data_IF_190059480388
#
_entry.id   IF_190059480388
#
_cell.length_a   1.000
_cell.length_b   1.000
_cell.length_c   1.000
_cell.angle_alpha   90.00
_cell.angle_beta   90.00
_cell.angle_gamma   90.00
#
_symmetry.space_group_name_H-M   'P 1'
#
loop_
_entity.id
_entity.type
_entity.pdbx_description
1 polymer ?
#
# COMPACT_ATOMS: atom_id res chain seq x y z
N UNK A 1 16.11 -23.83 -8.33
CA UNK A 1 14.66 -23.72 -8.67
C UNK A 1 14.49 -22.51 -7.69
N UNK A 2 15.12 -21.91 -6.96
CA UNK A 2 14.74 -20.83 -6.81
C UNK A 2 15.85 -20.13 -6.88
N UNK A 3 15.79 -18.75 -7.67
CA UNK A 3 16.47 -17.42 -8.24
C UNK A 3 16.40 -16.10 -7.69
N UNK A 4 17.38 -15.36 -7.08
CA UNK A 4 17.37 -14.22 -6.77
C UNK A 4 17.13 -13.01 -7.94
N UNK A 5 15.87 -12.11 -7.90
CA UNK A 5 15.75 -11.13 -8.76
C UNK A 5 17.00 -10.25 -8.83
N UNK A 6 16.61 -9.52 -10.05
CA UNK A 6 17.76 -8.59 -10.60
C UNK A 6 17.75 -7.30 -9.56
N UNK A 7 16.93 -6.92 -8.40
CA UNK A 7 17.04 -5.95 -6.92
C UNK A 7 18.04 -6.24 -6.40
N UNK A 8 18.22 -8.15 -6.68
CA UNK A 8 19.66 -8.05 -5.28
C UNK A 8 18.69 -8.50 -4.33
N UNK A 9 17.68 -8.46 -4.08
CA UNK A 9 16.67 -8.89 -2.80
C UNK A 9 15.62 -9.97 -2.52
N UNK A 10 15.23 -10.25 -3.90
CA UNK A 10 13.73 -10.89 -4.12
C UNK A 10 13.96 -12.27 -4.20
N UNK A 11 12.97 -13.27 -3.84
CA UNK A 11 13.56 -14.65 -3.91
C UNK A 11 12.15 -15.01 -4.48
N UNK A 12 12.50 -15.71 -5.92
CA UNK A 12 11.44 -16.31 -6.64
C UNK A 12 11.86 -17.70 -7.27
N UNK A 13 10.78 -18.22 -7.40
CA UNK A 13 11.02 -19.67 -8.04
C UNK A 13 10.21 -19.92 -9.48
N UNK A 14 10.99 -21.25 -10.46
CA UNK A 14 10.75 -21.12 -11.52
C UNK A 14 9.17 -21.64 -11.59
N UNK A 15 8.62 -21.66 -13.01
CA UNK A 15 7.47 -21.71 -12.65
C UNK A 15 6.67 -23.19 -12.99
N UNK A 16 7.59 -24.21 -13.08
CA UNK A 16 7.50 -25.39 -12.53
C UNK A 16 7.61 -25.59 -11.55
N UNK A 17 8.33 -25.37 -10.31
CA UNK A 17 8.14 -25.47 -8.73
C UNK A 17 7.11 -26.05 -8.32
N UNK A 18 7.31 -27.09 -7.38
CA UNK A 18 6.22 -27.49 -6.35
C UNK A 18 6.27 -26.95 -5.73
N UNK A 19 4.98 -26.69 -5.07
CA UNK A 19 4.05 -25.89 -3.68
C UNK A 19 4.57 -27.02 -2.12
N UNK A 20 4.89 -26.72 -1.60
CA UNK A 20 5.54 -27.60 -0.07
C UNK A 20 7.19 -27.97 -0.36
N UNK A 21 7.85 -27.63 -1.28
CA UNK A 21 9.05 -28.02 -1.53
C UNK A 21 9.80 -27.14 -0.85
N UNK A 22 10.93 -27.57 -0.19
CA UNK A 22 12.09 -26.54 0.06
C UNK A 22 13.47 -26.64 -0.59
N UNK A 23 14.31 -25.36 -0.73
CA UNK A 23 15.37 -25.66 -1.48
C UNK A 23 16.39 -24.27 -0.24
N UNK A 24 17.74 -24.57 -0.73
CA UNK A 24 18.92 -24.31 0.01
C UNK A 24 18.54 -22.57 -0.86
N UNK A 25 19.05 -21.70 -0.15
CA UNK A 25 19.85 -20.77 -0.59
C UNK A 25 20.20 -19.81 0.64
N UNK A 26 22.11 -19.47 0.46
CA UNK A 26 22.59 -19.18 1.58
C UNK A 26 23.06 -19.82 2.92
N UNK A 27 22.58 -21.23 2.63
CA UNK A 27 22.42 -21.93 4.21
C UNK A 27 21.24 -21.86 4.85
N UNK A 28 20.13 -20.95 4.47
CA UNK A 28 19.33 -21.01 5.02
C UNK A 28 17.82 -22.31 3.92
N UNK A 29 16.99 -22.53 4.65
CA UNK A 29 15.93 -23.70 3.75
C UNK A 29 14.40 -22.96 3.56
N UNK A 30 14.36 -22.50 2.10
CA UNK A 30 13.10 -21.51 1.96
C UNK A 30 12.22 -22.86 1.29
N UNK A 31 11.12 -22.27 1.91
CA UNK A 31 9.61 -23.15 1.45
C UNK A 31 8.53 -22.57 0.33
N UNK A 32 8.17 -23.10 -0.91
CA UNK A 32 7.39 -22.50 -1.58
C UNK A 32 6.31 -22.69 -1.33
N UNK A 33 5.44 -21.61 -1.08
CA UNK A 33 3.92 -21.48 -0.37
C UNK A 33 2.76 -21.26 -1.41
N UNK A 34 1.55 -22.10 -1.21
CA UNK A 34 0.72 -21.16 -2.03
C UNK A 34 0.00 -20.22 -1.34
N UNK A 35 -1.26 -19.65 -1.77
CA UNK A 35 -2.09 -18.54 -0.55
C UNK A 35 -2.33 -19.78 0.58
N UNK A 36 -2.78 -20.63 0.27
CA UNK A 36 -3.49 -21.26 1.33
C UNK A 36 -2.51 -21.51 2.64
N UNK A 37 -1.43 -21.98 2.47
CA UNK A 37 -0.60 -22.24 3.14
C UNK A 37 0.10 -20.77 3.81
N UNK A 38 0.45 -19.70 3.35
CA UNK A 38 0.88 -18.05 3.69
C UNK A 38 -0.19 -17.47 4.39
N UNK A 39 -1.37 -18.14 4.69
CA UNK A 39 -2.60 -17.37 4.93
C UNK A 39 -2.71 -18.26 6.57
N UNK A 40 -2.40 -19.73 6.26
CA UNK A 40 -2.33 -20.46 8.23
C UNK A 40 -1.17 -20.27 8.71
N UNK A 41 0.36 -19.89 7.84
CA UNK A 41 1.45 -19.48 8.72
C UNK A 41 1.13 -18.23 9.43
N UNK A 42 0.40 -17.22 8.63
CA UNK A 42 -0.05 -16.17 8.55
C UNK A 42 -1.07 -15.75 10.43
N UNK A 43 -1.86 -16.77 10.07
CA UNK A 43 -2.47 -16.94 11.14
C UNK A 43 -2.47 -17.44 12.79
N UNK A 44 -1.40 -18.47 12.23
CA UNK A 44 -0.71 -19.21 13.37
C UNK A 44 0.52 -18.49 14.16
N UNK A 45 1.07 -17.37 13.29
CA UNK A 45 1.95 -16.73 13.85
C UNK A 45 3.28 -17.84 13.74
N UNK A 46 3.44 -18.59 12.52
CA UNK A 46 4.74 -19.25 11.71
C UNK A 46 5.54 -18.15 11.12
N UNK A 47 6.32 -18.83 11.34
CA UNK A 47 8.04 -17.76 10.55
C UNK A 47 7.86 -18.03 8.95
N UNK A 48 7.63 -16.44 8.47
CA UNK A 48 6.95 -16.43 7.04
C UNK A 48 8.40 -15.66 6.20
N UNK A 49 9.35 -15.87 6.89
CA UNK A 49 10.88 -14.93 6.36
C UNK A 49 11.72 -15.94 5.86
N UNK A 50 11.17 -17.17 5.52
CA UNK A 50 11.70 -17.85 4.47
C UNK A 50 10.80 -19.04 3.48
N UNK A 51 9.76 -18.06 3.04
CA UNK A 51 8.91 -18.44 2.03
C UNK A 51 9.74 -17.87 0.67
N UNK A 52 8.63 -18.58 -0.01
CA UNK A 52 8.96 -18.05 -2.24
C UNK A 52 7.99 -18.20 -2.28
N UNK A 53 7.47 -16.84 -2.14
CA UNK A 53 6.00 -16.28 -2.77
C UNK A 53 5.22 -16.04 -4.28
N UNK A 54 6.13 -16.56 -5.05
CA UNK A 54 6.08 -16.02 -6.66
C UNK A 54 4.42 -16.88 -7.42
N UNK A 55 3.86 -17.90 -6.94
CA UNK A 55 2.84 -17.74 -7.36
C UNK A 55 1.35 -17.57 -6.40
N UNK A 56 1.52 -16.95 -5.87
CA UNK A 56 0.26 -16.07 -4.81
C UNK A 56 0.23 -14.85 -5.85
N UNK A 57 -1.44 -14.88 -5.70
CA UNK A 57 -1.76 -13.49 -6.78
C UNK A 57 -2.90 -12.59 -5.92
N UNK A 58 -2.86 -13.11 -4.64
CA UNK A 58 -4.08 -12.33 -3.49
C UNK A 58 -3.11 -12.14 -2.33
N UNK A 59 -3.30 -11.12 -1.72
CA UNK A 59 -2.43 -10.87 -0.48
C UNK A 59 -3.62 -10.20 0.58
N UNK A 60 -4.83 -10.45 0.15
CA UNK A 60 -6.13 -9.79 0.96
C UNK A 60 -6.27 -10.33 2.76
N UNK A 61 -6.27 -8.93 2.84
CA UNK A 61 -6.52 -9.66 4.87
C UNK A 61 -5.30 -10.18 5.47
N UNK A 62 -3.81 -10.84 4.49
CA UNK A 62 -2.74 -11.56 4.80
C UNK A 62 -2.78 -11.26 6.56
N UNK A 63 -2.06 -9.90 7.09
CA UNK A 63 -1.82 -10.02 8.32
C UNK A 63 -2.94 -9.02 8.69
N UNK A 64 -3.88 -8.90 8.26
CA UNK A 64 -5.27 -8.20 9.05
C UNK A 64 -5.35 -8.47 10.81
N UNK A 65 -5.24 -7.45 11.55
CA UNK A 65 -5.57 -7.40 12.73
C UNK A 65 -4.17 -8.08 13.47
N UNK A 66 -3.19 -8.26 13.02
CA UNK A 66 -1.86 -9.05 13.06
C UNK A 66 -0.82 -8.30 13.31
N UNK A 67 0.21 -9.13 14.29
CA UNK A 67 1.34 -8.23 14.89
C UNK A 67 2.06 -8.93 14.10
N UNK A 68 2.86 -8.33 13.39
CA UNK A 68 3.49 -8.85 12.03
C UNK A 68 5.10 -7.20 12.07
N UNK A 69 6.15 -8.33 12.32
CA UNK A 69 7.16 -7.84 12.79
C UNK A 69 8.60 -8.76 11.86
N UNK A 70 8.18 -9.65 11.27
CA UNK A 70 9.05 -10.44 10.37
C UNK A 70 9.70 -9.45 8.97
N UNK A 71 11.17 -10.11 9.00
CA UNK A 71 11.39 -9.54 7.70
C UNK A 71 11.09 -10.74 6.57
N UNK A 72 10.04 -9.51 5.59
CA UNK A 72 9.43 -10.06 4.40
C UNK A 72 10.13 -9.06 2.99
N UNK A 73 11.11 -8.53 3.52
CA UNK A 73 12.14 -8.00 2.21
C UNK A 73 12.14 -8.92 1.15
N UNK A 74 12.20 -9.79 1.22
CA UNK A 74 12.77 -11.18 -0.24
C UNK A 74 11.55 -11.46 -0.89
N UNK A 75 10.71 -11.11 -0.22
CA UNK A 75 9.00 -11.85 -1.04
C UNK A 75 9.02 -11.79 -2.39
N UNK A 76 8.91 -12.58 -3.47
CA UNK A 76 7.99 -12.10 -4.43
C UNK A 76 6.90 -11.57 -4.87
N UNK A 77 6.47 -10.73 -4.95
CA UNK A 77 5.15 -9.79 -5.11
C UNK A 77 4.41 -9.66 -6.18
N UNK A 78 5.35 -9.99 -7.36
CA UNK A 78 5.20 -9.78 -8.85
C UNK A 78 4.27 -10.10 -9.86
N UNK A 79 3.45 -11.34 -8.80
CA UNK A 79 2.40 -11.77 -9.47
C UNK A 79 0.94 -11.48 -8.48
N UNK A 80 0.90 -10.68 -7.69
CA UNK A 80 0.14 -10.43 -6.83
C UNK A 80 -1.24 -9.33 -7.96
N UNK A 81 -2.49 -9.38 -7.29
CA UNK A 81 -3.07 -8.43 -8.19
C UNK A 81 -4.11 -7.79 -7.51
N UNK A 82 -4.22 -8.27 -5.88
CA UNK A 82 -4.97 -8.18 -4.73
C UNK A 82 -3.89 -7.79 -3.37
N UNK A 83 -3.84 -6.73 -2.66
CA UNK A 83 -3.30 -6.20 -1.53
C UNK A 83 -4.54 -5.21 -0.61
N UNK A 84 -5.53 -5.41 -0.70
CA UNK A 84 -6.58 -4.75 0.36
C UNK A 84 -6.02 -5.68 1.22
N UNK A 85 -6.61 -4.50 2.53
CA UNK A 85 -6.31 -4.56 3.90
C UNK A 85 -5.45 -5.37 4.48
N UNK A 86 -3.84 -5.30 3.55
CA UNK A 86 -2.79 -6.53 3.82
C UNK A 86 -2.31 -6.67 4.96
N UNK A 87 -2.31 -4.94 5.29
CA UNK A 87 -1.52 -4.89 6.88
C UNK A 87 -2.72 -3.75 7.68
N UNK A 88 -3.86 -4.33 7.58
CA UNK A 88 -5.19 -3.48 8.14
C UNK A 88 -4.82 -3.58 9.22
N UNK A 89 -5.01 -2.75 10.35
CA UNK A 89 -4.55 -2.89 12.09
C UNK A 89 -3.30 -3.53 12.61
N UNK A 90 -2.26 -3.36 11.55
CA UNK A 90 -1.39 -3.88 12.15
C UNK A 90 -0.31 -2.83 12.39
N UNK A 91 -0.84 -2.39 13.93
CA UNK A 91 -0.25 -1.00 14.49
C UNK A 91 1.35 -0.45 14.73
N UNK A 92 2.05 -1.73 14.63
CA UNK A 92 3.64 -1.62 14.63
C UNK A 92 4.13 -2.13 12.96
N UNK A 93 3.74 -2.94 12.31
CA UNK A 93 4.07 -3.09 10.81
C UNK A 93 5.18 -1.96 10.40
N UNK A 94 6.46 -1.80 10.39
CA UNK A 94 7.30 -1.18 9.55
C UNK A 94 8.59 -1.31 9.02
N UNK A 95 8.12 -2.99 8.74
CA UNK A 95 9.37 -4.04 7.56
C UNK A 95 9.73 -3.14 6.61
N UNK A 96 10.77 -3.21 5.88
CA UNK A 96 11.11 -2.99 4.50
C UNK A 96 10.49 -3.48 3.41
N UNK A 97 9.89 -3.09 2.57
CA UNK A 97 8.95 -3.37 1.51
C UNK A 97 9.30 -2.78 0.17
N UNK A 98 10.82 -1.80 0.29
CA UNK A 98 10.97 -0.96 -1.04
C UNK A 98 10.84 -1.47 -2.18
N UNK A 99 11.79 -2.76 -1.98
CA UNK A 99 11.70 -3.79 -3.34
C UNK A 99 10.61 -4.23 -3.77
N UNK A 100 9.67 -4.09 -3.06
CA UNK A 100 8.46 -5.02 -3.38
C UNK A 100 8.42 -4.30 -5.46
N UNK A 101 7.70 -5.27 -5.67
CA UNK A 101 7.55 -5.00 -7.43
C UNK A 101 5.70 -5.46 -7.29
N UNK A 102 5.10 -4.16 -7.11
CA UNK A 102 4.04 -3.82 -7.39
C UNK A 102 3.22 -3.89 -8.00
N UNK A 103 3.50 -3.72 -9.41
CA UNK A 103 3.25 -3.16 -10.63
C UNK A 103 1.86 -3.99 -11.32
N UNK A 104 1.50 -5.05 -10.89
CA UNK A 104 0.58 -6.13 -11.29
C UNK A 104 -0.21 -5.98 -10.26
N UNK A 105 -0.56 -5.26 -9.05
CA UNK A 105 -1.50 -5.10 -8.21
C UNK A 105 -2.24 -3.98 -8.98
N UNK A 106 -3.50 -4.13 -8.50
CA UNK A 106 -5.43 -3.46 -8.82
C UNK A 106 -5.89 -2.72 -7.88
N UNK A 107 -5.69 -3.29 -7.02
CA UNK A 107 -6.34 -2.64 -5.85
C UNK A 107 -5.64 -2.95 -4.24
N UNK A 108 -5.44 -1.75 -3.65
CA UNK A 108 -4.92 -1.93 -2.62
C UNK A 108 -5.78 -0.90 -0.80
N UNK A 109 -7.24 -1.30 -1.75
CA UNK A 109 -8.00 -0.54 -0.35
C UNK A 109 -7.62 -1.00 0.93
N UNK A 110 -7.37 0.26 1.99
CA UNK A 110 -6.86 0.41 3.42
C UNK A 110 -6.09 -0.78 3.19
N UNK A 111 -4.73 -1.24 2.97
CA UNK A 111 -3.58 -1.70 2.93
C UNK A 111 -3.08 -1.35 4.07
N UNK A 112 -2.56 -0.11 4.48
CA UNK A 112 -2.10 0.40 5.59
C UNK A 112 -2.90 0.92 6.23
N UNK A 113 -4.02 0.82 6.50
CA UNK A 113 -5.24 1.35 7.34
C UNK A 113 -4.92 1.39 8.57
N UNK A 114 -4.30 2.08 9.63
CA UNK A 114 -4.14 1.84 10.92
C UNK A 114 -3.11 1.49 11.61
N UNK A 115 -2.04 1.08 10.36
CA UNK A 115 -0.42 1.07 10.41
C UNK A 115 0.22 1.92 10.93
N UNK A 116 -0.19 2.43 12.56
CA UNK A 116 0.16 3.57 12.86
C UNK A 116 2.16 3.74 12.93
N UNK A 117 2.59 2.46 12.55
CA UNK A 117 3.95 2.75 12.80
C UNK A 117 4.75 3.29 11.41
N UNK A 118 4.19 2.57 10.21
CA UNK A 118 4.86 2.89 9.19
C UNK A 118 5.11 3.90 8.48
N UNK A 119 6.54 3.82 8.14
CA UNK A 119 6.92 4.49 7.95
C UNK A 119 8.00 4.62 6.80
N UNK A 120 7.89 3.32 5.56
CA UNK A 120 9.03 2.66 5.16
C UNK A 120 9.18 3.54 3.71
N UNK A 121 10.05 3.83 3.08
CA UNK A 121 10.19 4.09 1.70
C UNK A 121 9.18 3.22 0.30
N UNK A 122 8.97 3.44 -0.15
CA UNK A 122 7.69 3.61 -0.88
C UNK A 122 7.51 4.19 -2.35
N UNK A 123 8.61 4.46 -2.69
CA UNK A 123 8.88 5.91 -3.52
C UNK A 123 8.83 5.48 -4.87
N UNK A 124 9.46 4.27 -5.09
CA UNK A 124 9.89 3.55 -6.67
C UNK A 124 8.80 2.67 -6.83
N UNK A 125 7.66 2.33 -6.04
CA UNK A 125 6.18 1.66 -6.17
C UNK A 125 5.95 1.85 -7.40
N UNK A 126 6.05 1.09 -8.20
CA UNK A 126 4.50 1.22 -9.57
C UNK A 126 3.31 1.30 -9.35
N UNK A 127 2.70 1.97 -9.18
CA UNK A 127 1.36 2.10 -8.56
C UNK A 127 0.31 2.06 -10.10
N UNK A 128 0.83 2.39 -10.92
CA UNK A 128 0.05 2.91 -12.41
C UNK A 128 -0.96 2.05 -12.48
N UNK A 129 -1.13 0.20 -12.14
CA UNK A 129 -2.19 -0.22 -12.22
C UNK A 129 -3.38 -0.01 -11.16
N UNK A 130 -2.97 0.57 -10.28
CA UNK A 130 -4.10 0.74 -9.32
C UNK A 130 -5.00 1.27 -9.76
N UNK A 131 -6.16 0.84 -9.48
CA UNK A 131 -7.78 1.97 -9.38
C UNK A 131 -8.62 1.72 -8.39
N UNK A 132 -8.47 1.44 -6.95
CA UNK A 132 -8.49 1.74 -6.04
C UNK A 132 -7.37 1.92 -4.71
N UNK A 133 -7.70 3.26 -4.12
CA UNK A 133 -6.41 3.85 -2.73
C UNK A 133 -7.53 4.01 -1.49
N UNK A 134 -8.56 3.88 -1.33
CA UNK A 134 -9.46 4.03 -0.70
C UNK A 134 -9.15 3.28 0.97
N UNK A 135 -8.90 4.55 1.72
CA UNK A 135 -8.57 4.53 2.90
C UNK A 135 -6.90 4.11 3.13
N UNK A 136 -6.12 3.93 1.59
CA UNK A 136 -4.50 3.16 2.10
C UNK A 136 -3.55 3.37 2.97
N UNK A 137 -3.12 4.90 3.27
CA UNK A 137 -2.68 5.68 4.46
C UNK A 137 -4.29 5.78 5.84
N UNK A 138 -5.21 5.77 5.78
CA UNK A 138 -6.25 5.89 6.90
C UNK A 138 -5.51 5.52 8.00
N UNK A 139 -5.29 6.93 9.02
CA UNK A 139 -4.98 6.28 10.46
C UNK A 139 -3.07 5.90 10.66
N UNK A 140 -2.49 5.73 9.52
CA UNK A 140 -1.23 5.66 9.20
C UNK A 140 -0.33 6.98 9.78
N UNK A 141 -0.43 6.79 11.15
CA UNK A 141 -0.04 8.67 11.76
C UNK A 141 1.54 8.71 11.60
N UNK A 142 2.40 7.78 11.60
CA UNK A 142 3.68 7.99 10.70
C UNK A 142 4.03 8.36 10.19
N UNK A 143 3.45 7.76 8.70
CA UNK A 143 3.11 7.44 7.29
C UNK A 143 3.97 9.18 6.85
N UNK A 144 4.97 9.66 6.15
CA UNK A 144 5.76 11.00 5.37
C UNK A 144 6.55 10.37 4.15
N UNK A 145 6.37 9.49 3.80
CA UNK A 145 7.74 9.28 2.84
C UNK A 145 6.85 10.03 1.10
N UNK A 146 7.95 10.20 0.42
CA UNK A 146 7.71 10.59 -0.74
C UNK A 146 7.43 10.04 -1.78
N UNK A 147 6.00 10.56 -2.49
CA UNK A 147 5.53 9.07 -3.08
C UNK A 147 4.78 10.63 -4.31
N UNK A 148 5.62 11.89 -4.43
CA UNK A 148 5.14 12.29 -5.61
C UNK A 148 5.09 11.90 -6.97
N UNK A 149 6.08 10.70 -7.31
CA UNK A 149 6.25 10.27 -8.62
C UNK A 149 5.14 8.91 -8.74
N UNK A 150 4.19 8.85 -7.92
CA UNK A 150 3.67 7.64 -8.30
C UNK A 150 2.56 8.31 -9.41
N UNK A 151 2.23 7.28 -10.15
CA UNK A 151 0.88 7.68 -11.12
C UNK A 151 0.15 7.13 -10.78
N UNK A 152 -0.70 7.67 -10.01
CA UNK A 152 -2.10 7.45 -10.12
C UNK A 152 -3.44 8.09 -11.14
N UNK A 153 -2.96 7.62 -12.46
CA UNK A 153 -4.02 7.94 -13.14
C UNK A 153 -5.21 7.34 -13.26
N UNK A 154 -4.93 6.05 -13.05
CA UNK A 154 -5.73 5.01 -13.19
C UNK A 154 -7.11 5.29 -11.97
N UNK A 155 -6.75 5.69 -10.86
CA UNK A 155 -6.99 5.44 -9.41
C UNK A 155 -8.70 6.58 -9.48
N UNK A 156 -9.90 5.33 -9.06
CA UNK A 156 -11.28 6.18 -9.20
C UNK A 156 -11.35 6.51 -8.34
N UNK A 157 -11.13 6.09 -7.09
CA UNK A 157 -11.67 6.45 -5.67
C UNK A 157 -10.19 6.75 -4.50
N UNK A 158 -10.64 7.41 -3.82
CA UNK A 158 -9.53 8.12 -3.08
C UNK A 158 -9.66 8.45 -1.68
N UNK A 159 -11.18 8.10 -1.46
CA UNK A 159 -12.05 8.16 -0.02
C UNK A 159 -11.06 7.83 1.44
N UNK A 160 -11.20 8.85 2.37
CA UNK A 160 -9.71 8.80 3.56
C UNK A 160 -8.66 8.23 3.65
N UNK A 161 -7.53 8.39 1.84
CA UNK A 161 -6.74 7.75 1.59
C UNK A 161 -5.76 8.57 2.72
N UNK A 162 -5.43 9.58 2.97
CA UNK A 162 -4.56 9.92 3.94
C UNK A 162 -5.53 10.30 5.21
N UNK A 163 -7.15 10.38 5.49
CA UNK A 163 -7.36 10.56 7.03
C UNK A 163 -7.00 9.81 8.30
N UNK A 164 -6.12 11.19 8.84
CA UNK A 164 -5.90 11.04 9.92
C UNK A 164 -4.45 10.51 10.12
N UNK A 165 -3.61 10.30 8.83
CA UNK A 165 -2.27 10.66 8.31
C UNK A 165 -1.83 12.07 9.11
N UNK A 166 -1.34 11.65 10.44
CA UNK A 166 -1.45 12.60 10.70
C UNK A 166 0.23 13.40 10.92
N UNK A 167 1.02 12.89 10.25
CA UNK A 167 2.44 13.28 9.57
C UNK A 167 2.47 13.58 8.31
N UNK A 168 1.73 12.86 7.77
CA UNK A 168 1.98 13.32 6.56
C UNK A 168 1.87 14.42 5.77
N UNK A 169 2.98 15.35 5.00
CA UNK A 169 2.98 16.76 4.04
C UNK A 169 3.91 16.66 2.54
N UNK A 170 3.79 15.57 2.31
CA UNK A 170 4.51 15.26 0.69
C UNK A 170 4.22 15.83 0.00
N UNK A 171 4.79 16.46 -0.87
CA UNK A 171 4.34 17.37 -2.26
C UNK A 171 3.53 16.44 -3.39
N UNK A 172 2.46 16.35 -3.30
CA UNK A 172 1.68 15.50 -4.30
C UNK A 172 1.11 16.13 -5.14
N UNK A 173 1.70 17.71 -5.58
CA UNK A 173 0.66 18.37 -5.95
C UNK A 173 0.88 18.08 -8.12
N UNK A 174 1.93 17.43 -8.35
CA UNK A 174 1.94 16.67 -9.89
C UNK A 174 1.38 15.55 -10.02
N UNK A 175 0.03 14.99 -8.90
CA UNK A 175 -0.71 14.01 -9.03
C UNK A 175 -1.83 14.26 -10.37
N UNK A 176 -2.05 13.21 -11.31
CA UNK A 176 -3.34 13.33 -11.91
C UNK A 176 -4.50 12.58 -11.52
N UNK A 177 -4.86 13.53 -10.54
CA UNK A 177 -6.53 12.69 -9.94
C UNK A 177 -7.36 13.38 -10.94
N UNK A 178 -7.25 13.34 -12.27
CA UNK A 178 -8.76 13.59 -13.23
C UNK A 178 -9.82 12.57 -13.11
N UNK A 179 -9.50 10.79 -13.10
CA UNK A 179 -10.19 9.79 -13.11
C UNK A 179 -10.87 9.49 -11.27
N UNK A 180 -10.44 9.94 -10.44
CA UNK A 180 -11.06 9.90 -9.03
C UNK A 180 -12.38 10.76 -9.25
N UNK A 181 -13.38 10.18 -8.77
CA UNK A 181 -15.10 9.97 -8.27
C UNK A 181 -15.14 9.78 -7.16
N UNK A 182 -14.79 9.74 -6.01
CA UNK A 182 -14.36 10.21 -4.75
C UNK A 182 -13.10 10.34 -3.77
N UNK A 183 -13.54 11.70 -2.88
CA UNK A 183 -12.47 11.90 -2.24
C UNK A 183 -12.80 12.32 -0.94
N UNK A 184 -13.88 11.61 -0.62
CA UNK A 184 -14.30 12.39 0.85
C UNK A 184 -13.77 12.02 2.35
N UNK A 185 -13.63 12.65 2.61
CA UNK A 185 -12.25 12.63 4.24
C UNK A 185 -11.32 12.59 3.82
N UNK A 186 -10.60 12.41 2.09
CA UNK A 186 -9.28 12.22 1.79
C UNK A 186 -7.91 12.82 2.62
N UNK A 187 -7.94 14.18 3.19
CA UNK A 187 -7.61 14.80 4.28
C UNK A 187 -7.18 14.92 5.68
N UNK A 188 -9.15 14.44 5.86
CA UNK A 188 -9.80 14.73 7.50
C UNK A 188 -8.76 14.26 8.76
N UNK A 189 -8.62 14.94 9.44
CA UNK A 189 -7.45 15.35 10.63
C UNK A 189 -6.42 14.73 10.30
N UNK A 190 -5.67 15.08 8.85
CA UNK A 190 -4.53 14.95 8.36
C UNK A 190 -3.61 16.65 8.86
N UNK A 191 -3.23 16.66 10.49
CA UNK A 191 -2.90 17.59 10.58
C UNK A 191 -1.68 18.56 10.03
N UNK A 192 -1.01 18.09 10.22
CA UNK A 192 0.76 18.75 9.02
C UNK A 192 0.30 19.25 7.63
N UNK A 193 -0.98 18.49 7.34
CA UNK A 193 -0.43 18.52 5.74
C UNK A 193 -0.92 20.04 5.19
N UNK A 194 0.06 20.40 4.21
CA UNK A 194 0.09 21.85 3.87
C UNK A 194 0.33 22.15 2.65
N UNK A 195 0.38 21.57 1.53
CA UNK A 195 0.38 21.48 0.19
C UNK A 195 -0.50 21.98 -0.96
N UNK A 196 0.57 22.90 -1.90
CA UNK A 196 -1.22 23.71 -3.18
C UNK A 196 -1.40 22.61 -3.86
N UNK A 197 -2.61 22.31 -3.65
CA UNK A 197 -3.58 21.49 -4.51
C UNK A 197 -4.47 21.81 -5.57
N UNK A 198 -3.98 23.46 -5.87
CA UNK A 198 -5.11 24.02 -6.69
C UNK A 198 -5.15 24.11 -8.28
N UNK A 199 -4.25 23.17 -8.54
CA UNK A 199 -3.82 22.60 -10.09
C UNK A 199 -4.60 21.17 -10.42
N UNK A 200 -5.07 20.87 -9.77
CA UNK A 200 -5.39 19.15 -9.87
C UNK A 200 -7.03 19.56 -10.43
N UNK A 201 -7.09 18.24 -11.44
CA UNK A 201 -8.39 18.53 -11.86
C UNK A 201 -9.31 17.55 -11.64
N UNK A 202 -9.86 18.28 -10.48
CA UNK A 202 -11.29 17.55 -10.03
C UNK A 202 -12.41 17.73 -10.52
N UNK A 203 -12.55 18.01 -11.86
CA UNK A 203 -13.91 17.59 -12.86
C UNK A 203 -14.74 16.22 -12.24
N UNK A 204 -14.06 15.17 -11.99
CA UNK A 204 -15.08 14.03 -11.92
C UNK A 204 -15.44 13.68 -10.70
N UNK A 205 -14.97 14.44 -9.63
CA UNK A 205 -15.31 14.19 -7.99
C UNK A 205 -16.38 14.65 -8.00
N UNK A 206 -17.07 13.70 -7.36
CA UNK A 206 -18.80 13.20 -6.79
C UNK A 206 -18.47 13.66 -5.67
N UNK A 207 -17.89 13.26 -4.96
CA UNK A 207 -18.19 12.64 -3.24
C UNK A 207 -17.08 13.48 -2.84
N UNK A 208 -17.22 14.65 -1.78
CA UNK A 208 -15.82 15.02 -0.96
C UNK A 208 -16.28 15.58 0.01
N UNK A 209 -17.21 15.01 0.78
CA UNK A 209 -17.62 15.06 2.43
C UNK A 209 -16.32 15.20 3.12
N UNK A 210 -16.22 16.63 3.69
CA UNK A 210 -15.31 16.76 4.47
C UNK A 210 -14.02 16.25 4.13
N UNK A 211 -13.49 16.57 3.03
CA UNK A 211 -12.21 16.40 2.21
C UNK A 211 -11.21 17.00 3.16
N UNK A 212 -10.94 18.16 3.78
CA UNK A 212 -10.09 18.54 4.36
C UNK A 212 -10.70 18.81 6.11
N UNK A 213 -11.75 17.83 6.21
CA UNK A 213 -12.11 18.60 7.72
C UNK A 213 -11.55 18.38 9.00
N UNK A 214 -10.47 19.27 10.13
CA UNK A 214 -9.41 18.59 10.87
C UNK A 214 -8.16 19.24 10.78
N UNK A 215 -7.64 19.16 9.20
CA UNK A 215 -6.56 19.51 8.72
C UNK A 215 -6.07 20.76 9.47
N UNK A 216 -5.65 21.38 10.50
CA UNK A 216 -5.78 22.49 10.97
C UNK A 216 -4.86 23.32 10.77
N UNK A 217 -3.29 22.97 10.01
CA UNK A 217 -2.61 23.23 9.64
C UNK A 217 -2.59 23.95 8.02
N UNK A 218 -3.73 23.22 7.36
CA UNK A 218 -3.54 23.24 5.96
C UNK A 218 -3.85 25.15 5.31
N UNK A 219 -3.19 25.72 5.07
CA UNK A 219 -3.36 26.73 4.31
C UNK A 219 -2.74 27.20 3.06
N UNK A 220 -2.11 26.12 2.54
CA UNK A 220 -1.74 26.41 0.63
C UNK A 220 -3.60 26.69 0.17
N UNK A 221 -3.60 26.88 -0.96
CA UNK A 221 -4.42 26.86 -2.08
C UNK A 221 -5.23 24.83 -2.30
N UNK A 222 -6.20 24.87 -1.97
CA UNK A 222 -6.97 23.96 -2.27
C UNK A 222 -7.71 23.59 -3.39
N UNK A 223 -8.11 22.18 -4.20
CA UNK A 223 -8.68 22.08 -5.09
C UNK A 223 -10.12 22.40 -5.02
N UNK A 224 -10.78 23.37 -6.23
CA UNK A 224 -12.17 23.37 -6.48
C UNK A 224 -12.76 22.48 -6.38
N UNK A 225 -13.47 21.99 -5.75
CA UNK A 225 -14.41 20.68 -5.60
C UNK A 225 -15.70 21.35 -5.72
N UNK A 226 -16.79 20.70 -6.47
CA UNK A 226 -17.73 20.46 -6.65
C UNK A 226 -19.16 19.51 -6.30
N UNK A 227 -18.81 19.27 -4.96
CA UNK A 227 -19.12 17.64 -4.64
C UNK A 227 -20.86 18.13 -4.52
N UNK A 228 -21.42 16.93 -4.65
CA UNK A 228 -23.10 16.87 -4.42
C UNK A 228 -23.01 16.91 -2.62
N UNK A 229 -23.97 18.41 -2.09
CA UNK A 229 -24.30 18.00 -0.81
C UNK A 229 -25.37 17.34 -0.62
N UNK A 230 -24.82 15.96 0.16
CA UNK A 230 -26.07 15.04 0.86
C UNK A 230 -26.13 15.83 2.44
#
# INVERSE_FOLDING_TARGET
MIQLADNGVTLYCLPQAEIGKKYPYNGEMYEIVDSARLYTMAAYNEDVTHVITTFITDMNSLFDTKFINQDISTWDVSNVVDMQHMFFYAEFFNSDISNWDVSNVTNMESMFHHAESFNQDISKWDVSKVTNMQTMFGRAWSFNQDISEWDVSNVTDMSFMFGNAQKFNQDISGWDVSNVTDMSFMFSSAITFNQNLSSWNVSNVIWCLAFANGAYSWSKPKPYLRCAQQ
#
